data_IF_462017435020
#
_entry.id   IF_462017435020
#
_cell.length_a   1.000
_cell.length_b   1.000
_cell.length_c   1.000
_cell.angle_alpha   90.00
_cell.angle_beta   90.00
_cell.angle_gamma   90.00
#
_symmetry.space_group_name_H-M   'P 1'
#
loop_
_entity.id
_entity.type
_entity.pdbx_description
1 polymer ?
#
# COMPACT_ATOMS: atom_id res chain seq x y z
N UNK A 1 -21.40 -13.24 -7.45
CA UNK A 1 -21.15 -14.35 -8.15
C UNK A 1 -19.35 -14.64 -8.04
N UNK A 2 -19.17 -16.09 -7.49
CA UNK A 2 -17.45 -16.46 -7.23
C UNK A 2 -16.61 -16.30 -7.87
N UNK A 3 -16.08 -15.25 -7.83
CA UNK A 3 -14.84 -15.15 -8.89
C UNK A 3 -13.27 -16.44 -8.66
N UNK A 4 -13.30 -16.55 -6.87
CA UNK A 4 -13.07 -17.56 -6.36
C UNK A 4 -13.07 -19.19 -6.98
N UNK A 5 -14.07 -19.52 -7.76
CA UNK A 5 -14.23 -20.90 -7.91
C UNK A 5 -13.93 -20.79 -9.66
N UNK A 6 -13.00 -19.78 -10.29
CA UNK A 6 -12.27 -19.69 -11.62
C UNK A 6 -10.81 -20.47 -10.78
N UNK A 7 -10.71 -20.36 -9.97
CA UNK A 7 -9.07 -20.46 -9.28
C UNK A 7 -8.74 -22.03 -8.68
N UNK A 8 -10.20 -22.51 -8.63
CA UNK A 8 -10.14 -23.65 -7.91
C UNK A 8 -9.07 -24.63 -9.21
N UNK A 9 -8.21 -25.07 -8.71
CA UNK A 9 -7.22 -25.89 -9.50
C UNK A 9 -5.85 -25.09 -9.59
N UNK A 10 -5.54 -23.84 -9.74
CA UNK A 10 -4.52 -23.13 -9.17
C UNK A 10 -3.65 -23.14 -7.67
N UNK A 11 -2.41 -23.83 -7.40
CA UNK A 11 -1.92 -24.60 -6.32
C UNK A 11 -1.21 -23.10 -5.98
N UNK A 12 -1.79 -22.05 -5.41
CA UNK A 12 -1.67 -20.79 -5.14
C UNK A 12 -0.97 -21.16 -3.59
N UNK A 13 0.08 -20.18 -2.95
CA UNK A 13 0.60 -20.16 -1.62
C UNK A 13 -0.75 -20.39 -0.50
N UNK A 14 -0.32 -20.59 0.71
CA UNK A 14 -1.30 -20.98 1.21
C UNK A 14 -2.02 -19.02 1.86
N UNK A 15 -1.18 -18.28 2.13
CA UNK A 15 -1.15 -16.96 2.28
C UNK A 15 -1.89 -16.30 1.66
N UNK A 16 -1.90 -16.69 0.09
CA UNK A 16 -2.39 -16.17 -0.69
C UNK A 16 -4.18 -16.79 -1.10
N UNK A 17 -4.36 -17.79 -0.63
CA UNK A 17 -5.43 -18.57 -0.76
C UNK A 17 -6.81 -17.98 0.46
N UNK A 18 -5.48 -17.41 1.79
CA UNK A 18 -6.39 -16.69 2.73
C UNK A 18 -6.02 -15.25 2.37
N UNK A 19 -5.73 -14.55 1.86
CA UNK A 19 -6.12 -13.33 1.30
C UNK A 19 -7.44 -13.18 0.40
N UNK A 20 -7.46 -14.55 -0.81
CA UNK A 20 -8.49 -14.41 -1.51
C UNK A 20 -9.84 -15.10 -0.42
N UNK A 21 -10.21 -15.77 0.37
CA UNK A 21 -10.97 -15.83 1.16
C UNK A 21 -11.52 -14.45 1.92
N UNK A 22 -10.73 -13.96 2.67
CA UNK A 22 -11.13 -12.21 2.96
C UNK A 22 -11.38 -11.36 2.04
N UNK A 23 -11.66 -11.35 0.84
CA UNK A 23 -12.04 -10.61 -0.26
C UNK A 23 -13.07 -10.83 -0.49
N UNK A 24 -13.94 -11.48 0.00
CA UNK A 24 -15.46 -11.91 0.53
C UNK A 24 -16.36 -11.10 1.24
N UNK A 25 -15.74 -10.72 2.32
CA UNK A 25 -15.84 -9.79 3.46
C UNK A 25 -16.21 -8.48 3.18
N UNK A 26 -16.93 -7.71 3.69
CA UNK A 26 -17.06 -6.26 3.87
C UNK A 26 -15.85 -5.83 4.59
N UNK A 27 -15.05 -4.91 4.92
CA UNK A 27 -14.20 -4.06 5.37
C UNK A 27 -14.49 -2.83 5.62
N UNK A 28 -14.46 -2.51 7.33
CA UNK A 28 -14.27 -0.77 7.21
C UNK A 28 -12.87 -0.58 7.20
N UNK A 29 -11.96 -1.24 7.45
CA UNK A 29 -10.23 -1.16 7.96
C UNK A 29 -9.71 -0.84 6.79
N UNK A 30 -8.85 0.87 6.98
CA UNK A 30 -8.52 0.87 5.86
C UNK A 30 -6.68 0.65 6.24
N UNK A 31 -6.02 0.29 5.18
CA UNK A 31 -4.12 0.67 5.57
C UNK A 31 -3.47 1.36 4.70
N UNK A 32 -2.87 2.39 5.08
CA UNK A 32 -2.20 2.96 4.73
C UNK A 32 -0.95 2.63 4.28
N UNK A 33 -0.41 2.95 3.24
CA UNK A 33 0.89 1.97 2.85
C UNK A 33 1.13 2.92 1.76
N UNK A 34 2.79 2.94 2.13
CA UNK A 34 4.11 3.87 1.03
C UNK A 34 5.27 2.68 1.19
N UNK A 35 5.28 2.49 -0.03
CA UNK A 35 6.78 2.06 -0.51
C UNK A 35 7.38 2.62 -1.12
N UNK A 36 9.18 2.43 -0.82
CA UNK A 36 10.13 3.01 -1.87
C UNK A 36 10.58 2.04 -2.39
N UNK A 37 10.91 2.46 -3.63
CA UNK A 37 11.93 1.64 -4.87
C UNK A 37 12.64 2.12 -5.05
N UNK A 38 13.73 1.26 -6.03
CA UNK A 38 14.54 2.03 -6.74
C UNK A 38 14.48 3.28 -8.13
N UNK A 39 13.16 3.25 -8.28
CA UNK A 39 12.39 3.53 -9.57
C UNK A 39 11.12 3.47 -9.83
N UNK A 40 10.53 3.88 -10.81
CA UNK A 40 8.51 3.79 -11.16
C UNK A 40 8.74 2.45 -11.91
N UNK A 41 9.85 1.82 -12.65
CA UNK A 41 9.51 0.91 -13.07
C UNK A 41 8.91 -0.67 -12.50
N UNK A 42 7.60 -0.48 -12.27
CA UNK A 42 7.50 -1.97 -11.58
C UNK A 42 8.09 -3.19 -11.93
N UNK A 43 8.40 -3.29 -13.21
CA UNK A 43 8.94 -4.55 -14.11
C UNK A 43 10.65 -4.77 -13.88
N UNK A 44 10.98 -3.88 -13.57
CA UNK A 44 12.50 -3.58 -13.56
C UNK A 44 12.98 -3.14 -12.30
N UNK A 45 12.14 -2.46 -11.43
CA UNK A 45 12.96 -1.91 -9.84
C UNK A 45 12.09 -2.56 -8.99
N UNK A 46 13.26 -2.44 -8.04
CA UNK A 46 12.71 -3.37 -6.69
C UNK A 46 11.92 -2.52 -5.86
N UNK A 47 11.36 -2.82 -4.41
CA UNK A 47 10.88 -2.43 -3.23
C UNK A 47 12.20 -1.98 -2.21
N UNK A 48 12.60 -1.34 -1.79
CA UNK A 48 13.33 -1.05 -0.81
C UNK A 48 12.84 -0.87 0.53
N UNK A 49 12.24 -0.50 0.91
CA UNK A 49 11.47 -0.71 1.97
C UNK A 49 10.19 -0.04 2.00
N UNK A 50 9.14 -0.71 3.04
CA UNK A 50 7.60 -0.39 2.94
C UNK A 50 7.24 -0.09 4.56
N UNK A 51 6.21 0.78 4.83
CA UNK A 51 5.22 1.05 5.72
C UNK A 51 3.75 1.01 5.69
N UNK A 52 3.54 0.41 6.96
CA UNK A 52 1.93 0.24 6.77
C UNK A 52 1.40 -0.06 7.48
N UNK A 53 -0.03 0.92 7.89
CA UNK A 53 -0.21 0.94 9.42
C UNK A 53 -1.77 0.79 9.21
N UNK A 54 -2.45 0.41 10.49
CA UNK A 54 -4.32 0.88 10.07
C UNK A 54 -4.75 1.90 10.45
N UNK A 55 -5.97 2.22 9.58
CA UNK A 55 -7.13 3.20 10.79
C UNK A 55 -8.26 2.13 10.60
N UNK A 56 -8.39 3.04 11.87
CA UNK A 56 -9.65 1.56 12.28
C UNK A 56 -10.77 2.89 12.77
N UNK A 57 -12.00 2.96 12.58
CA UNK A 57 -12.81 4.17 13.06
C UNK A 57 -12.69 5.65 12.89
N UNK A 58 -11.68 6.09 12.23
CA UNK A 58 -10.91 6.77 12.08
C UNK A 58 -10.43 7.41 13.31
N UNK A 59 -9.29 6.77 13.59
CA UNK A 59 -7.96 6.56 14.38
C UNK A 59 -7.04 5.83 13.86
N UNK A 60 -5.87 6.57 14.16
CA UNK A 60 -4.44 5.58 13.23
C UNK A 60 -3.98 4.66 14.31
N UNK A 61 -4.26 3.77 14.44
CA UNK A 61 -3.84 2.54 14.95
C UNK A 61 -2.14 2.43 15.21
N UNK A 62 -1.67 2.99 15.79
CA UNK A 62 0.37 3.18 15.75
C UNK A 62 0.24 1.87 16.31
N UNK A 63 0.47 0.61 17.09
CA UNK A 63 0.54 0.04 18.01
C UNK A 63 0.65 -1.25 17.04
N UNK A 64 0.13 -1.29 16.04
CA UNK A 64 -0.23 -2.17 14.74
C UNK A 64 0.12 -1.37 13.28
N UNK A 65 1.43 -1.37 13.50
CA UNK A 65 2.47 -0.68 12.32
C UNK A 65 3.37 -1.75 11.63
N UNK A 66 3.66 -1.65 10.53
CA UNK A 66 4.18 -2.39 10.01
C UNK A 66 5.77 -1.98 9.08
N UNK A 67 6.78 -1.72 9.62
CA UNK A 67 8.46 -1.21 8.70
C UNK A 67 8.88 -2.43 8.49
N UNK A 68 9.39 -2.36 7.18
CA UNK A 68 10.31 -3.17 6.28
C UNK A 68 11.34 -2.53 5.62
N UNK A 69 12.89 -2.59 6.30
CA UNK A 69 14.01 -1.86 5.44
C UNK A 69 14.05 -3.66 4.46
N UNK A 70 14.50 -3.56 3.29
CA UNK A 70 15.10 -4.25 2.58
C UNK A 70 16.18 -4.07 1.31
N UNK A 71 16.42 -2.96 1.72
CA UNK A 71 17.83 -1.90 1.00
C UNK A 71 19.12 -2.35 1.08
N UNK A 72 19.63 -3.50 2.63
CA UNK A 72 20.80 -3.76 2.45
C UNK A 72 21.23 -5.23 1.49
N UNK A 73 19.83 -5.95 1.12
CA UNK A 73 19.78 -7.31 0.82
C UNK A 73 19.88 -7.18 -0.78
N UNK A 74 19.21 -6.04 -1.41
CA UNK A 74 19.22 -6.33 -2.37
C UNK A 74 20.41 -6.05 -3.54
N UNK A 75 21.00 -8.19 -3.74
CA UNK A 75 22.12 -8.16 -4.89
C UNK A 75 20.97 -8.32 -6.06
N UNK A 76 21.57 -7.38 -6.82
CA UNK A 76 21.08 -6.81 -7.84
C UNK A 76 21.21 -7.45 -9.33
N UNK A 77 22.16 -9.00 -9.24
CA UNK A 77 22.07 -9.77 -10.27
C UNK A 77 21.11 -10.77 -10.17
N UNK A 78 20.41 -11.37 -8.51
CA UNK A 78 19.47 -12.13 -9.13
C UNK A 78 18.29 -11.66 -9.46
N UNK A 79 17.40 -12.15 -10.27
CA UNK A 79 16.10 -12.01 -11.24
C UNK A 79 14.89 -12.83 -10.10
N UNK A 80 15.39 -13.39 -9.05
CA UNK A 80 14.27 -14.30 -8.64
C UNK A 80 14.25 -13.49 -6.67
N UNK A 81 13.16 -13.62 -6.05
CA UNK A 81 13.23 -13.08 -4.96
C UNK A 81 14.02 -13.77 -4.12
N UNK A 82 14.32 -13.31 -3.02
CA UNK A 82 14.89 -13.91 -2.05
C UNK A 82 13.94 -14.28 -1.14
N UNK A 83 14.04 -15.83 -0.51
CA UNK A 83 13.48 -16.32 0.62
C UNK A 83 12.89 -15.20 1.42
N UNK A 84 13.38 -13.89 1.77
CA UNK A 84 13.39 -13.09 3.26
C UNK A 84 12.57 -12.08 2.12
N UNK A 85 12.61 -11.54 1.14
CA UNK A 85 11.53 -10.58 0.09
C UNK A 85 10.19 -11.61 0.25
N UNK A 86 10.20 -12.67 0.15
CA UNK A 86 9.50 -13.61 -0.11
C UNK A 86 7.70 -13.71 1.23
N UNK A 87 8.73 -14.29 2.50
CA UNK A 87 8.15 -13.75 3.92
C UNK A 87 7.82 -12.51 4.06
N UNK A 88 8.93 -11.01 4.02
CA UNK A 88 8.15 -9.75 3.93
C UNK A 88 6.91 -9.66 3.27
N UNK A 89 6.87 -9.60 1.81
CA UNK A 89 5.72 -9.74 1.28
C UNK A 89 4.45 -10.75 1.28
N UNK A 90 4.72 -11.63 1.93
CA UNK A 90 3.81 -12.26 2.27
C UNK A 90 2.94 -11.71 3.82
N UNK A 91 4.22 -10.98 4.45
CA UNK A 91 3.71 -10.20 5.64
C UNK A 91 2.88 -8.86 5.41
N UNK A 92 3.30 -8.59 4.51
CA UNK A 92 2.61 -7.03 4.29
C UNK A 92 1.05 -7.77 2.93
N UNK A 93 1.01 -8.55 2.81
CA UNK A 93 -0.35 -9.00 2.28
C UNK A 93 -0.97 -9.93 3.74
N UNK A 94 -0.75 -10.21 4.02
CA UNK A 94 -1.60 -11.06 5.63
C UNK A 94 -1.86 -9.39 6.29
N UNK A 95 -0.91 -8.60 6.71
CA UNK A 95 -1.60 -7.31 7.15
C UNK A 95 -2.87 -6.29 6.27
N UNK A 96 -2.08 -6.64 5.34
CA UNK A 96 -3.39 -5.78 4.20
C UNK A 96 -4.65 -6.52 4.55
N UNK A 97 -4.72 -7.87 4.01
CA UNK A 97 -6.20 -8.40 4.05
C UNK A 97 -6.81 -7.64 2.99
N UNK A 98 -8.54 -7.65 3.16
CA UNK A 98 -9.70 -6.98 2.82
C UNK A 98 -9.72 -5.87 2.91
N UNK A 99 -8.83 -4.83 3.74
CA UNK A 99 -8.43 -3.47 3.76
C UNK A 99 -8.49 -3.12 2.67
N UNK A 100 -9.31 -1.43 2.57
CA UNK A 100 -8.94 -0.48 2.01
C UNK A 100 -7.74 -0.10 2.14
N UNK A 101 -7.21 -0.07 0.71
CA UNK A 101 -5.20 0.58 0.46
C UNK A 101 -5.70 2.36 0.55
N UNK A 102 -4.92 2.75 1.18
CA UNK A 102 -4.50 4.17 1.40
C UNK A 102 -3.17 4.76 0.82
N UNK A 103 -2.68 5.54 -0.26
CA UNK A 103 -1.33 6.20 -0.18
C UNK A 103 -1.47 7.39 -1.71
N UNK A 104 -0.15 7.50 -1.41
CA UNK A 104 -0.01 9.14 -2.41
C UNK A 104 0.36 8.23 -3.64
N UNK A 105 -0.18 8.56 -4.85
CA UNK A 105 0.03 7.62 -6.08
C UNK A 105 0.18 6.22 -5.92
N UNK A 106 -0.88 6.02 -5.21
CA UNK A 106 -1.14 4.44 -4.28
C UNK A 106 -0.56 3.16 -6.19
N UNK A 107 -1.16 3.64 -6.71
CA UNK A 107 -1.06 2.81 -8.37
C UNK A 107 -0.06 2.12 -8.29
N UNK A 108 1.27 3.22 -8.20
CA UNK A 108 2.84 2.46 -8.85
C UNK A 108 3.52 1.76 -7.17
N UNK A 109 2.61 2.01 -6.04
CA UNK A 109 2.94 0.88 -4.84
C UNK A 109 2.40 -0.27 -5.35
N UNK A 110 0.89 -0.45 -5.61
CA UNK A 110 0.06 -1.55 -5.84
C UNK A 110 0.42 -2.34 -7.24
N UNK A 111 1.41 -1.30 -8.21
CA UNK A 111 2.05 -2.43 -9.29
C UNK A 111 2.97 -2.62 -8.88
N UNK A 112 4.60 -2.69 -8.12
CA UNK A 112 5.46 -3.59 -8.06
C UNK A 112 5.08 -4.25 -7.28
N UNK A 113 3.97 -4.19 -6.19
CA UNK A 113 3.76 -5.59 -5.46
C UNK A 113 2.87 -5.91 -6.23
N UNK A 114 2.23 -6.16 -7.18
CA UNK A 114 1.99 -7.06 -7.91
C UNK A 114 2.83 -7.93 -9.01
N UNK A 115 3.95 -7.31 -9.06
CA UNK A 115 5.15 -8.03 -9.58
C UNK A 115 5.82 -8.96 -8.81
N UNK A 116 6.22 -8.41 -7.93
CA UNK A 116 6.08 -9.54 -6.62
C UNK A 116 5.31 -10.68 -6.48
N UNK A 117 3.82 -10.45 -6.50
CA UNK A 117 3.25 -10.89 -6.05
C UNK A 117 2.65 -12.55 -7.44
N UNK A 118 3.31 -11.80 -9.15
CA UNK A 118 3.26 -12.33 -10.14
C UNK A 118 4.81 -13.10 -9.97
N UNK A 119 5.69 -13.31 -9.20
CA UNK A 119 6.70 -14.18 -9.21
C UNK A 119 6.72 -15.11 -7.97
N UNK A 120 5.63 -14.74 -7.19
CA UNK A 120 5.13 -15.63 -5.95
C UNK A 120 3.99 -16.61 -6.52
N UNK A 121 3.95 -17.04 -8.00
CA UNK A 121 2.69 -17.41 -8.52
C UNK A 121 1.34 -17.03 -8.26
N UNK A 122 1.37 -16.07 -7.26
CA UNK A 122 0.05 -15.23 -6.99
C UNK A 122 -0.63 -14.26 -7.79
N UNK A 123 -2.20 -14.34 -7.84
CA UNK A 123 -2.98 -13.39 -8.62
C UNK A 123 -2.26 -11.81 -8.10
N UNK A 124 -3.62 -10.59 -9.27
CA UNK A 124 -3.05 -9.35 -8.40
C UNK A 124 -3.71 -9.09 -7.14
N UNK A 125 -3.92 -8.02 -6.55
CA UNK A 125 -4.32 -7.24 -5.56
C UNK A 125 -5.76 -7.12 -5.91
N UNK A 126 -6.97 -6.92 -4.88
CA UNK A 126 -8.28 -6.94 -5.02
C UNK A 126 -9.05 -5.59 -4.67
N UNK A 127 -8.26 -5.20 -3.56
CA UNK A 127 -8.42 -4.38 -2.33
C UNK A 127 -8.75 -2.76 -3.56
N UNK A 128 -9.94 -2.01 -2.75
CA UNK A 128 -10.09 -1.03 -2.66
C UNK A 128 -9.11 -0.04 -2.80
N UNK A 129 -9.31 1.08 -3.13
CA UNK A 129 -7.83 1.86 -2.99
C UNK A 129 -8.61 3.22 -2.99
N UNK A 130 -7.46 4.04 -1.74
CA UNK A 130 -7.91 5.67 -1.90
C UNK A 130 -6.56 6.63 -2.65
N UNK A 131 -6.71 7.05 -3.13
CA UNK A 131 -5.09 8.53 -3.42
C UNK A 131 -5.16 8.99 -2.96
N UNK A 132 -4.26 9.60 -2.04
CA UNK A 132 -4.69 10.81 -1.24
C UNK A 132 -4.36 12.20 -2.58
N UNK A 133 -3.45 12.17 -3.77
CA UNK A 133 -3.03 12.89 -4.18
C UNK A 133 -4.95 13.35 -5.26
N UNK A 134 -4.97 12.46 -5.34
CA UNK A 134 -6.93 12.63 -6.06
C UNK A 134 -7.58 13.05 -5.31
N UNK A 135 -7.82 12.52 -4.03
CA UNK A 135 -8.47 12.96 -2.94
C UNK A 135 -8.29 14.38 -2.90
N UNK A 136 -6.97 14.73 -2.77
CA UNK A 136 -5.92 16.68 -2.61
C UNK A 136 -7.22 17.20 -3.76
N UNK A 137 -6.61 16.28 -5.18
CA UNK A 137 -7.48 17.55 -6.66
C UNK A 137 -9.06 18.07 -6.15
N UNK A 138 -10.05 16.73 -5.58
CA UNK A 138 -11.20 16.96 -5.56
C UNK A 138 -11.36 18.01 -4.82
N UNK A 139 -10.25 18.13 -3.60
CA UNK A 139 -10.84 19.32 -2.54
C UNK A 139 -10.41 21.09 -3.14
N UNK A 140 -9.64 20.86 -4.11
CA UNK A 140 -9.23 22.11 -4.50
C UNK A 140 -10.00 22.47 -6.02
N UNK A 141 -10.58 21.65 -6.57
CA UNK A 141 -11.50 21.52 -7.53
C UNK A 141 -10.40 21.91 -9.00
N UNK A 142 -9.17 21.37 -8.75
CA UNK A 142 -8.28 21.10 -9.89
C UNK A 142 -7.86 19.84 -10.42
N UNK A 143 -7.89 20.02 -11.80
CA UNK A 143 -7.27 18.67 -11.89
C UNK A 143 -5.79 19.08 -12.68
N UNK A 144 -5.31 19.00 -11.05
CA UNK A 144 -3.29 20.01 -11.47
C UNK A 144 -2.86 18.57 -11.30
N UNK A 145 -2.16 18.74 -12.61
CA UNK A 145 -1.32 17.32 -12.41
C UNK A 145 0.27 17.39 -11.48
N UNK A 146 0.44 16.69 -10.76
CA UNK A 146 1.63 16.41 -10.15
C UNK A 146 1.71 17.09 -8.51
N UNK A 147 1.33 17.56 -7.64
CA UNK A 147 1.17 18.05 -6.68
C UNK A 147 2.26 17.21 -6.13
N UNK A 148 3.25 17.27 -5.53
CA UNK A 148 4.36 16.46 -4.62
C UNK A 148 3.76 16.42 -3.06
N UNK A 149 3.88 14.99 -2.90
CA UNK A 149 3.77 14.95 -1.55
C UNK A 149 4.01 16.08 -0.35
N UNK A 150 5.26 16.50 -0.18
CA UNK A 150 5.33 17.50 1.24
C UNK A 150 4.90 19.03 0.21
N UNK A 151 4.51 18.99 -1.11
CA UNK A 151 3.44 20.40 -1.03
C UNK A 151 2.35 20.13 -0.51
N UNK A 152 1.58 19.02 -0.99
CA UNK A 152 0.32 18.43 0.08
C UNK A 152 0.55 18.59 1.43
N UNK A 153 0.98 18.15 2.08
CA UNK A 153 1.48 18.13 3.55
C UNK A 153 1.17 19.64 3.65
N UNK A 154 2.37 20.37 3.60
CA UNK A 154 2.42 21.62 3.63
C UNK A 154 1.03 22.47 3.32
N UNK A 155 0.05 22.58 2.63
CA UNK A 155 -0.90 23.10 2.38
C UNK A 155 -2.31 22.52 3.33
N UNK A 156 -1.88 21.21 3.81
CA UNK A 156 -3.01 20.69 5.04
C UNK A 156 -1.91 21.04 6.47
N UNK A 157 -0.83 21.84 6.56
CA UNK A 157 -0.24 21.67 7.90
C UNK A 157 -0.57 20.27 8.65
N UNK A 158 0.47 19.33 7.59
CA UNK A 158 1.33 17.78 8.29
C UNK A 158 2.17 18.38 8.54
N UNK A 159 3.22 18.12 9.53
CA UNK A 159 4.55 18.09 9.40
C UNK A 159 5.15 16.93 8.81
N UNK A 160 6.13 17.27 8.25
CA UNK A 160 7.19 16.08 7.51
C UNK A 160 7.73 15.66 8.43
N UNK A 161 8.03 14.72 8.18
CA UNK A 161 8.38 13.34 9.02
C UNK A 161 10.24 14.24 9.35
N UNK A 162 10.53 14.23 10.59
CA UNK A 162 12.13 14.40 10.39
C UNK A 162 13.00 13.10 9.86
N UNK A 163 13.21 12.25 10.19
CA UNK A 163 13.08 11.09 9.54
C UNK A 163 12.35 10.23 8.32
N UNK A 164 13.26 10.46 7.29
CA UNK A 164 11.97 9.74 6.15
C UNK A 164 12.49 8.27 6.30
N UNK A 165 11.30 7.92 6.83
CA UNK A 165 11.52 6.57 6.50
C UNK A 165 9.38 5.80 6.17
N UNK A 166 9.70 5.02 5.72
CA UNK A 166 8.57 4.07 5.29
C UNK A 166 7.42 4.18 5.96
N UNK A 167 7.23 3.76 6.97
CA UNK A 167 6.76 4.00 7.84
C UNK A 167 6.30 5.60 8.46
N UNK A 168 7.52 6.30 9.09
CA UNK A 168 6.63 7.44 9.08
C UNK A 168 6.58 8.41 8.12
N UNK A 169 6.39 8.13 6.76
CA UNK A 169 5.64 8.43 5.53
C UNK A 169 4.28 7.64 5.46
N UNK A 170 4.10 6.92 5.79
CA UNK A 170 2.64 6.22 5.89
C UNK A 170 1.95 6.54 7.43
N UNK A 171 2.57 7.25 8.31
CA UNK A 171 1.96 7.68 8.69
C UNK A 171 1.06 9.02 8.87
N UNK A 172 2.12 9.83 7.94
CA UNK A 172 1.69 11.33 7.51
C UNK A 172 1.09 11.36 6.51
N UNK A 173 0.73 10.24 5.66
CA UNK A 173 -0.20 9.91 5.00
C UNK A 173 -1.90 9.73 5.33
N UNK A 174 -1.20 8.66 6.48
CA UNK A 174 -2.43 8.69 6.99
C UNK A 174 -3.11 9.75 7.92
N UNK A 175 -2.54 10.59 8.27
CA UNK A 175 -3.00 12.10 8.63
C UNK A 175 -3.69 12.76 7.66
N UNK A 176 -3.09 13.23 6.97
CA UNK A 176 -3.47 13.42 5.51
C UNK A 176 -4.37 13.24 5.16
N UNK A 177 -5.08 11.68 4.81
CA UNK A 177 -6.44 11.28 4.33
C UNK A 177 -7.36 11.34 5.22
N UNK A 178 -6.97 11.49 6.41
CA UNK A 178 -8.05 11.50 7.63
C UNK A 178 -8.56 13.48 7.53
N UNK A 179 -7.91 14.23 6.79
CA UNK A 179 -8.23 15.49 6.92
C UNK A 179 -9.21 15.57 5.34
N UNK A 180 -8.50 14.91 4.40
CA UNK A 180 -8.91 14.93 3.03
C UNK A 180 -10.47 14.13 2.90
N UNK A 181 -10.63 13.68 3.81
CA UNK A 181 -11.48 12.58 4.15
C UNK A 181 -12.75 13.48 4.71
N UNK A 182 -12.29 14.15 5.59
CA UNK A 182 -13.53 15.25 6.36
C UNK A 182 -13.92 16.66 5.73
N UNK A 183 -13.01 17.04 4.68
CA UNK A 183 -13.16 17.83 4.08
C UNK A 183 -14.18 17.44 2.48
N UNK A 184 -14.19 15.76 2.40
CA UNK A 184 -14.89 15.54 1.18
C UNK A 184 -16.22 14.99 1.72
N UNK A 185 -16.07 14.79 3.14
CA UNK A 185 -17.60 14.22 3.63
C UNK A 185 -18.01 12.68 2.98
N UNK A 186 -16.65 11.97 3.06
CA UNK A 186 -16.63 10.80 2.58
C UNK A 186 -16.79 9.83 4.22
N UNK A 187 -17.86 8.70 3.71
CA UNK A 187 -18.09 7.84 5.18
C UNK A 187 -16.81 7.11 5.56
#
# INVERSE_FOLDING_TARGET
MLDWLKNIGKDFPEFWKNYLLQQENISSRKVVLHIETTGLNATKDRILSFGALEIVNNQVVIENCLEIDLSDKNDVKNKDLSYEEVQNIETLVNFIGNATIVGHRIHYDIEILNEYLSKMHCGRLKNNVFDVEVMHNKVIDKNSNQTSLTEIFNIYKIENPLILTSGNLAFSVALLFLKLRSRLKIA
#
